data_IF_495522522505
#
_entry.id   IF_495522522505
#
_cell.length_a   1.000
_cell.length_b   1.000
_cell.length_c   1.000
_cell.angle_alpha   90.00
_cell.angle_beta   90.00
_cell.angle_gamma   90.00
#
_symmetry.space_group_name_H-M   'P 1'
#
loop_
_entity.id
_entity.type
_entity.pdbx_description
1 polymer ?
#
# COMPACT_ATOMS: atom_id res chain seq x y z
N UNK A 1 -4.93 -9.37 -27.51
CA UNK A 1 -6.39 -9.13 -27.02
C UNK A 1 -6.11 -7.17 -27.66
N UNK A 2 -7.56 -7.00 -27.29
CA UNK A 2 -7.85 -5.68 -27.19
C UNK A 2 -7.40 -4.72 -25.36
N UNK A 3 -6.78 -3.55 -25.97
CA UNK A 3 -6.12 -2.49 -24.57
C UNK A 3 -7.07 -1.29 -24.95
N UNK A 4 -7.57 -0.86 -23.66
CA UNK A 4 -8.26 -0.12 -23.23
C UNK A 4 -7.40 0.82 -22.28
N UNK A 5 -6.35 2.02 -22.17
CA UNK A 5 -5.83 2.70 -21.34
C UNK A 5 -6.31 4.28 -21.14
N UNK A 6 -6.49 3.84 -19.70
CA UNK A 6 -7.35 5.56 -19.27
C UNK A 6 -5.80 6.06 -19.16
N UNK A 7 -5.74 7.75 -18.88
CA UNK A 7 -4.82 8.29 -18.24
C UNK A 7 -5.38 9.98 -18.27
N UNK A 8 -5.48 10.59 -16.72
CA UNK A 8 -6.28 11.60 -16.44
C UNK A 8 -5.63 12.69 -17.40
N UNK A 9 -4.44 12.86 -17.33
CA UNK A 9 -4.14 14.15 -18.30
C UNK A 9 -4.28 13.97 -19.91
N UNK A 10 -4.79 15.26 -20.09
CA UNK A 10 -5.73 15.49 -21.42
C UNK A 10 -3.85 15.08 -22.73
N UNK A 11 -3.26 16.13 -22.33
CA UNK A 11 -1.92 16.41 -22.83
C UNK A 11 -1.26 14.81 -22.83
N UNK A 12 -0.86 13.99 -21.79
CA UNK A 12 -0.27 12.66 -22.08
C UNK A 12 -1.25 11.53 -22.43
N UNK A 13 -2.23 11.80 -22.47
CA UNK A 13 -3.35 11.15 -23.02
C UNK A 13 -3.11 11.19 -24.32
N UNK A 14 -3.05 12.20 -24.98
CA UNK A 14 -2.45 12.30 -26.58
C UNK A 14 -1.43 12.12 -27.20
N UNK A 15 -0.52 12.37 -26.28
CA UNK A 15 0.88 11.98 -26.46
C UNK A 15 1.72 9.86 -26.75
N UNK A 16 0.25 9.23 -25.90
CA UNK A 16 0.46 8.27 -25.67
C UNK A 16 0.17 7.35 -26.76
N UNK A 17 -1.38 8.09 -27.40
CA UNK A 17 -1.85 7.93 -27.97
C UNK A 17 -0.97 7.37 -30.00
N UNK A 18 -0.52 8.81 -30.05
CA UNK A 18 0.71 8.95 -31.03
C UNK A 18 1.26 7.76 -31.42
N UNK A 19 1.88 7.62 -29.73
CA UNK A 19 3.45 7.05 -29.79
C UNK A 19 2.70 4.99 -30.26
N UNK A 20 1.97 5.34 -29.43
CA UNK A 20 1.25 3.71 -29.42
C UNK A 20 0.89 3.38 -30.59
N UNK A 21 0.05 4.57 -31.64
CA UNK A 21 -0.24 4.26 -33.02
C UNK A 21 1.04 4.14 -33.78
N UNK A 22 2.06 5.05 -33.77
CA UNK A 22 3.05 4.62 -34.25
C UNK A 22 3.71 3.64 -34.06
N UNK A 23 4.00 2.90 -33.07
CA UNK A 23 4.45 1.63 -32.68
C UNK A 23 3.85 0.48 -33.85
N UNK A 24 2.48 0.92 -33.98
CA UNK A 24 1.41 -0.77 -34.70
C UNK A 24 0.69 -1.36 -33.11
N UNK A 25 0.76 -0.44 -32.12
CA UNK A 25 0.02 -1.17 -31.35
C UNK A 25 -1.66 -1.16 -30.99
N UNK A 26 -2.10 -2.65 -30.67
CA UNK A 26 -3.14 -2.30 -30.55
C UNK A 26 -4.22 -2.00 -29.28
N UNK A 27 -3.50 -0.49 -29.10
CA UNK A 27 -4.37 -0.02 -27.73
C UNK A 27 -5.32 1.52 -28.03
N UNK A 28 -6.80 1.52 -27.68
CA UNK A 28 -7.12 2.69 -27.47
C UNK A 28 -6.72 3.23 -26.32
N UNK A 29 -6.69 4.64 -26.58
CA UNK A 29 -6.15 5.62 -24.81
C UNK A 29 -7.42 6.56 -24.96
N UNK A 30 -8.31 7.00 -23.57
CA UNK A 30 -8.69 7.91 -23.66
C UNK A 30 -8.71 8.57 -22.39
N UNK A 31 -8.89 9.68 -22.42
CA UNK A 31 -8.81 10.52 -21.25
C UNK A 31 -9.17 10.60 -19.96
N UNK A 32 -9.62 10.53 -19.07
CA UNK A 32 -10.58 10.37 -17.68
C UNK A 32 -9.82 9.82 -16.56
N UNK A 33 -10.55 9.65 -15.42
CA UNK A 33 -10.52 9.25 -13.90
C UNK A 33 -10.59 8.00 -14.49
N UNK A 34 -9.41 7.34 -13.46
CA UNK A 34 -9.24 5.83 -14.15
C UNK A 34 -10.20 5.28 -12.50
N UNK A 35 -10.58 5.77 -11.96
CA UNK A 35 -11.38 5.67 -10.87
C UNK A 35 -12.47 5.85 -10.66
N UNK A 36 -13.32 6.47 -11.88
CA UNK A 36 -14.69 6.25 -12.26
C UNK A 36 -15.53 4.89 -13.43
N UNK A 37 -14.22 4.34 -13.69
CA UNK A 37 -14.66 3.36 -14.59
C UNK A 37 -14.90 3.74 -15.83
N UNK A 38 -15.17 3.14 -17.32
CA UNK A 38 -14.61 3.77 -18.41
C UNK A 38 -16.37 3.30 -19.20
N UNK A 39 -16.81 4.48 -19.34
CA UNK A 39 -18.18 4.51 -19.96
C UNK A 39 -18.62 3.68 -21.66
N UNK A 40 -19.26 2.95 -21.60
CA UNK A 40 -19.46 1.96 -23.31
C UNK A 40 -18.48 1.35 -23.69
N UNK A 41 -16.91 0.92 -22.59
CA UNK A 41 -16.46 0.25 -22.76
C UNK A 41 -17.08 -1.81 -22.55
N UNK A 42 -18.06 -1.93 -21.61
CA UNK A 42 -18.44 -2.94 -21.31
C UNK A 42 -17.52 -3.59 -20.35
N UNK A 43 -17.66 -4.84 -20.05
CA UNK A 43 -17.06 -5.24 -19.21
C UNK A 43 -16.03 -6.49 -19.66
N UNK A 44 -14.50 -6.04 -18.98
CA UNK A 44 -13.14 -6.22 -19.38
C UNK A 44 -13.06 -7.90 -18.66
N UNK A 45 -11.72 -8.50 -19.17
CA UNK A 45 -11.40 -9.82 -18.56
C UNK A 45 -10.53 -9.59 -17.42
N UNK A 46 -9.55 -8.58 -17.67
CA UNK A 46 -8.44 -7.90 -16.52
C UNK A 46 -8.21 -6.44 -16.30
N UNK A 47 -7.96 -5.81 -15.37
CA UNK A 47 -7.84 -4.51 -14.98
C UNK A 47 -6.40 -4.04 -14.01
N UNK A 48 -5.75 -3.53 -15.05
CA UNK A 48 -4.21 -3.89 -13.78
C UNK A 48 -4.28 -1.56 -14.04
N UNK A 49 -3.97 -1.46 -12.78
CA UNK A 49 -3.77 0.12 -12.48
C UNK A 49 -2.31 0.27 -11.92
N UNK A 50 -1.62 1.10 -12.86
CA UNK A 50 -0.45 1.58 -12.61
C UNK A 50 -0.20 2.40 -11.66
N UNK A 51 -1.07 2.99 -10.34
CA UNK A 51 -1.03 3.86 -9.82
C UNK A 51 -1.44 3.05 -8.40
N UNK A 52 -1.59 3.45 -7.34
CA UNK A 52 -1.91 3.56 -5.86
C UNK A 52 -3.07 3.47 -5.97
N UNK A 53 -3.83 2.72 -4.77
CA UNK A 53 -5.58 3.74 -4.62
C UNK A 53 -5.55 2.88 -3.11
N UNK A 54 -5.92 3.94 -2.28
CA UNK A 54 -5.95 3.70 -0.93
C UNK A 54 -7.09 3.02 -0.65
N UNK A 55 -8.02 3.38 -1.16
CA UNK A 55 -10.00 2.39 -1.60
C UNK A 55 -9.97 2.14 -2.80
N UNK A 56 -10.32 0.54 -2.80
CA UNK A 56 -10.23 0.32 -4.45
C UNK A 56 -11.58 0.38 -4.71
N UNK A 57 -11.79 1.27 -6.26
CA UNK A 57 -13.47 1.57 -6.67
C UNK A 57 -14.01 0.67 -6.73
N UNK A 58 -15.23 0.90 -5.99
CA UNK A 58 -16.34 -0.22 -6.85
C UNK A 58 -16.41 -0.51 -8.36
N UNK A 59 -16.52 0.81 -8.90
CA UNK A 59 -16.42 0.85 -10.30
C UNK A 59 -15.39 -0.25 -11.01
N UNK A 60 -14.29 -0.32 -10.50
CA UNK A 60 -13.70 -1.86 -11.22
C UNK A 60 -14.04 -2.91 -10.96
N UNK A 61 -14.80 -3.37 -9.55
CA UNK A 61 -15.47 -4.37 -9.64
C UNK A 61 -16.38 -4.32 -10.60
N UNK A 62 -17.36 -3.59 -10.70
CA UNK A 62 -18.23 -3.65 -12.02
C UNK A 62 -17.60 -3.42 -12.78
N UNK A 63 -16.37 -2.81 -13.53
CA UNK A 63 -16.06 -3.19 -15.27
C UNK A 63 -15.67 -4.32 -15.65
N UNK A 64 -15.19 -5.08 -14.53
CA UNK A 64 -14.50 -6.53 -14.88
C UNK A 64 -15.20 -7.48 -14.01
N UNK A 65 -15.27 -8.79 -15.41
CA UNK A 65 -16.11 -9.51 -15.69
C UNK A 65 -16.20 -10.49 -14.14
N UNK A 66 -17.48 -11.39 -14.38
CA UNK A 66 -17.13 -12.49 -13.05
C UNK A 66 -15.67 -13.17 -13.26
N UNK A 67 -15.25 -13.51 -12.65
CA UNK A 67 -13.90 -14.66 -12.20
C UNK A 67 -12.91 -13.76 -13.22
N UNK A 68 -12.53 -12.22 -13.62
CA UNK A 68 -12.00 -10.94 -13.85
C UNK A 68 -11.24 -11.07 -12.81
N UNK A 69 -9.68 -10.79 -13.54
CA UNK A 69 -8.58 -10.36 -12.72
C UNK A 69 -8.37 -8.84 -11.77
N UNK A 70 -8.46 -8.27 -10.58
CA UNK A 70 -7.85 -6.46 -10.94
C UNK A 70 -6.91 -6.88 -10.21
N UNK A 71 -5.36 -6.31 -10.71
CA UNK A 71 -4.27 -5.82 -9.75
C UNK A 71 -4.13 -4.27 -9.70
N UNK A 72 -3.42 -3.92 -9.00
CA UNK A 72 -3.19 -2.49 -8.18
C UNK A 72 -2.43 -2.38 -7.31
N UNK A 73 -1.45 -1.52 -6.90
CA UNK A 73 -0.90 -1.11 -6.13
C UNK A 73 -2.11 -0.47 -4.66
N UNK A 74 -1.51 -1.18 -3.65
CA UNK A 74 -2.14 -0.19 -3.13
C UNK A 74 -1.70 0.67 -1.55
N UNK A 75 -1.93 1.86 -1.57
CA UNK A 75 -1.68 2.75 -0.94
C UNK A 75 0.17 2.96 -1.07
N UNK A 76 0.39 3.02 0.09
CA UNK A 76 2.06 3.19 -0.23
C UNK A 76 2.56 2.16 -0.31
N UNK A 77 2.62 0.95 0.43
CA UNK A 77 3.36 -0.46 0.25
C UNK A 77 2.49 -1.63 -0.14
N UNK A 78 3.09 -2.36 -1.41
CA UNK A 78 2.48 -3.46 -1.73
C UNK A 78 1.40 -2.84 -2.73
N UNK A 79 0.68 -4.42 -3.51
CA UNK A 79 -0.18 -4.53 -4.32
C UNK A 79 -0.90 -5.85 -4.55
N UNK A 80 -2.20 -5.83 -4.57
CA UNK A 80 -3.18 -7.27 -4.56
C UNK A 80 -3.13 -7.26 -6.15
N UNK A 81 -3.58 -8.52 -6.49
CA UNK A 81 -4.20 -9.49 -6.89
C UNK A 81 -5.64 -10.02 -6.27
N UNK A 82 -6.79 -9.03 -7.05
CA UNK A 82 -8.14 -9.89 -6.73
C UNK A 82 -8.88 -10.56 -7.70
N UNK A 83 -9.80 -11.22 -7.27
CA UNK A 83 -10.46 -11.88 -8.27
C UNK A 83 -12.30 -11.45 -7.92
N UNK A 84 -12.92 -11.13 -9.59
CA UNK A 84 -14.01 -10.74 -9.15
C UNK A 84 -14.95 -11.83 -8.75
N UNK A 85 -15.74 -11.96 -8.18
CA UNK A 85 -17.28 -13.11 -7.38
C UNK A 85 -17.56 -12.95 -8.73
N UNK A 86 -18.28 -14.61 -8.75
CA UNK A 86 -19.21 -15.14 -9.69
C UNK A 86 -20.55 -13.98 -10.02
N UNK A 87 -20.99 -13.47 -8.88
CA UNK A 87 -22.00 -12.55 -8.38
C UNK A 87 -21.71 -11.19 -8.62
N UNK A 88 -20.51 -10.61 -9.28
CA UNK A 88 -20.13 -9.33 -9.87
C UNK A 88 -20.44 -8.55 -8.58
N UNK A 89 -20.68 -9.10 -7.23
CA UNK A 89 -20.48 -8.17 -6.02
C UNK A 89 -19.67 -7.39 -5.19
N UNK A 90 -18.23 -8.88 -5.52
CA UNK A 90 -17.17 -8.62 -4.29
C UNK A 90 -15.60 -9.04 -4.91
N UNK A 91 -14.83 -8.52 -4.59
CA UNK A 91 -13.20 -8.67 -5.05
C UNK A 91 -12.58 -9.35 -3.87
N UNK A 92 -11.83 -10.76 -4.05
CA UNK A 92 -10.87 -10.97 -3.23
C UNK A 92 -10.11 -11.52 -3.62
N UNK A 93 -8.88 -11.37 -3.01
CA UNK A 93 -7.23 -12.16 -3.47
C UNK A 93 -5.99 -11.95 -2.56
N UNK A 94 -5.14 -11.69 -3.20
CA UNK A 94 -3.98 -12.29 -2.35
C UNK A 94 -2.86 -10.73 -2.16
N UNK A 95 -1.77 -10.00 -1.45
CA UNK A 95 -0.68 -9.58 -1.54
C UNK A 95 0.10 -10.48 -2.63
N UNK A 96 0.41 -9.53 -3.75
CA UNK A 96 1.39 -10.07 -4.82
C UNK A 96 2.99 -9.49 -4.67
N UNK A 97 3.11 -9.05 -3.76
CA UNK A 97 4.19 -8.17 -3.10
C UNK A 97 4.34 -6.91 -2.77
N UNK A 98 5.68 -6.60 -2.10
CA UNK A 98 5.97 -5.17 -1.84
C UNK A 98 6.16 -4.23 -2.93
N UNK A 99 5.13 -3.08 -3.05
CA UNK A 99 5.96 -2.07 -4.17
C UNK A 99 5.48 -0.50 -4.03
N UNK A 100 6.20 0.08 -4.18
CA UNK A 100 5.65 1.47 -4.03
C UNK A 100 5.26 2.11 -5.29
N UNK A 101 3.93 2.99 -5.84
CA UNK A 101 3.76 3.76 -6.75
C UNK A 101 2.92 5.26 -6.44
N UNK A 102 3.00 5.76 -7.30
CA UNK A 102 2.80 7.04 -7.09
C UNK A 102 0.72 7.19 -7.37
N UNK A 103 0.34 7.25 -6.10
CA UNK A 103 -1.10 7.58 -5.84
C UNK A 103 -1.73 7.99 -6.48
N UNK A 104 -2.95 7.94 -6.53
CA UNK A 104 -4.17 8.57 -7.68
C UNK A 104 -4.10 10.40 -7.55
N UNK A 105 -4.49 10.55 -8.28
CA UNK A 105 -4.27 11.88 -7.96
C UNK A 105 -5.25 13.08 -6.54
N UNK A 106 -5.98 12.23 -6.67
CA UNK A 106 -6.94 12.47 -5.50
C UNK A 106 -6.18 11.99 -3.87
N UNK A 107 -5.08 11.66 -4.06
CA UNK A 107 -4.27 11.47 -2.68
C UNK A 107 -3.51 12.50 -2.41
N UNK A 108 -4.07 12.92 -1.46
CA UNK A 108 -3.40 14.51 -0.71
C UNK A 108 -2.45 14.30 -0.13
N UNK A 109 -1.27 14.29 -0.19
CA UNK A 109 -0.50 14.67 1.25
C UNK A 109 0.93 14.97 0.22
N UNK A 110 1.72 16.31 -0.42
CA UNK A 110 3.47 16.32 -0.29
C UNK A 110 3.38 17.23 0.77
N UNK A 111 3.81 16.17 1.96
CA UNK A 111 4.44 16.44 3.35
C UNK A 111 5.90 16.77 3.36
N UNK A 112 6.27 18.10 3.42
CA UNK A 112 7.65 18.26 3.23
C UNK A 112 8.08 18.00 4.37
N UNK A 113 9.61 16.97 4.76
CA UNK A 113 9.96 16.28 5.87
C UNK A 113 10.73 17.45 6.92
N UNK A 114 10.51 17.92 7.59
CA UNK A 114 11.19 18.75 8.43
C UNK A 114 12.40 18.23 9.21
N UNK A 115 13.57 18.98 9.02
CA UNK A 115 14.70 18.78 9.84
C UNK A 115 14.83 17.83 11.21
N UNK A 116 15.47 16.93 11.03
CA UNK A 116 15.08 16.29 12.80
C UNK A 116 15.75 16.95 13.72
N UNK A 117 15.00 17.62 14.57
CA UNK A 117 15.31 18.10 15.61
C UNK A 117 15.85 16.66 16.29
N UNK A 118 17.27 17.05 16.79
CA UNK A 118 17.64 15.92 17.45
C UNK A 118 17.80 16.59 19.60
N UNK A 119 16.63 15.73 19.43
CA UNK A 119 15.81 16.44 21.22
C UNK A 119 14.52 15.42 21.31
N UNK A 120 14.79 14.49 22.37
CA UNK A 120 13.76 13.47 22.17
C UNK A 120 14.11 12.33 23.63
N UNK A 121 13.25 11.92 23.75
CA UNK A 121 12.78 10.86 24.80
C UNK A 121 13.28 9.48 24.29
N UNK A 122 14.46 8.95 24.95
CA UNK A 122 15.20 7.32 24.37
C UNK A 122 14.37 6.80 24.75
N UNK A 123 13.72 5.86 23.84
CA UNK A 123 12.88 4.33 24.44
C UNK A 123 13.97 3.26 23.70
N UNK A 124 13.93 2.07 24.46
CA UNK A 124 14.73 0.48 24.65
C UNK A 124 14.31 -0.40 24.11
N UNK A 125 14.56 -0.73 22.86
CA UNK A 125 13.93 -2.49 22.28
C UNK A 125 15.85 -3.40 22.49
N UNK A 126 14.99 -4.67 22.97
CA UNK A 126 15.85 -5.61 22.74
C UNK A 126 16.96 -6.35 21.59
N UNK A 127 16.24 -4.96 20.20
CA UNK A 127 16.77 -5.47 18.78
C UNK A 127 15.99 -6.46 18.15
N UNK A 128 14.89 -7.09 19.08
CA UNK A 128 14.60 -8.50 17.70
C UNK A 128 13.87 -7.28 17.12
N UNK A 129 12.63 -6.58 17.32
CA UNK A 129 11.55 -5.65 16.41
C UNK A 129 12.72 -5.01 15.46
N UNK A 130 13.72 -4.21 15.52
CA UNK A 130 14.95 -3.40 14.62
C UNK A 130 14.83 -4.53 13.60
N UNK A 131 15.49 -5.73 13.75
CA UNK A 131 15.98 -7.05 12.72
C UNK A 131 14.66 -7.15 12.06
N UNK A 132 13.65 -7.43 12.35
CA UNK A 132 11.96 -7.57 11.71
C UNK A 132 11.43 -6.55 11.27
N UNK A 133 12.08 -5.22 11.59
CA UNK A 133 11.68 -3.70 10.70
C UNK A 133 12.52 -3.48 9.76
N UNK A 134 13.87 -4.66 9.51
CA UNK A 134 14.24 -4.14 8.19
C UNK A 134 13.91 -5.12 7.14
N UNK A 135 12.77 -6.30 7.73
CA UNK A 135 12.18 -6.75 6.64
C UNK A 135 10.69 -6.55 6.04
N UNK A 136 10.98 -6.64 5.40
CA UNK A 136 9.51 -6.92 4.21
C UNK A 136 8.13 -7.03 5.17
N UNK A 137 7.73 -8.34 5.79
CA UNK A 137 7.02 -9.20 6.59
C UNK A 137 6.32 -7.56 7.59
N UNK A 138 6.83 -7.66 8.43
CA UNK A 138 6.57 -6.83 9.41
C UNK A 138 6.02 -4.57 8.73
N UNK A 139 6.61 -4.90 8.17
CA UNK A 139 6.65 -3.07 7.43
C UNK A 139 5.14 -3.03 6.89
N UNK A 140 4.68 -4.43 6.41
CA UNK A 140 3.32 -4.71 5.69
C UNK A 140 2.24 -4.60 6.77
N UNK A 141 2.39 -5.41 7.53
CA UNK A 141 1.71 -5.49 8.99
C UNK A 141 1.56 -4.48 9.62
N UNK A 142 2.52 -3.62 9.85
CA UNK A 142 2.27 -1.81 9.84
C UNK A 142 1.66 -1.17 9.31
N UNK A 143 1.68 -1.04 7.85
CA UNK A 143 0.75 -0.22 7.11
C UNK A 143 -0.50 -0.65 7.32
N UNK A 144 -0.92 -2.16 7.39
CA UNK A 144 -2.31 -2.37 7.93
C UNK A 144 -2.78 -1.76 8.79
N UNK A 145 -2.01 -1.97 10.22
CA UNK A 145 -2.33 -2.08 11.27
C UNK A 145 -2.35 -0.28 11.56
N UNK A 146 -1.27 0.19 11.07
CA UNK A 146 -1.90 1.75 11.47
C UNK A 146 -1.01 2.45 10.36
N UNK A 147 -2.41 2.66 9.29
CA UNK A 147 -2.68 3.11 7.96
C UNK A 147 -1.88 4.80 7.74
N UNK A 148 -2.31 5.71 9.03
CA UNK A 148 -1.43 6.86 9.13
C UNK A 148 0.33 7.15 10.00
N UNK A 149 0.65 5.45 10.14
CA UNK A 149 2.44 5.65 9.82
C UNK A 149 2.85 4.93 8.86
N UNK A 150 3.87 6.06 8.45
CA UNK A 150 5.21 6.11 7.30
C UNK A 150 6.47 5.36 7.78
N UNK A 151 6.44 4.19 7.73
CA UNK A 151 7.72 3.12 7.84
C UNK A 151 9.08 3.43 6.88
N UNK A 152 9.79 4.19 7.21
CA UNK A 152 10.89 3.68 5.92
C UNK A 152 12.30 3.62 6.72
N UNK A 153 12.97 2.51 5.75
CA UNK A 153 13.99 2.11 6.12
C UNK A 153 15.20 2.21 5.45
N UNK A 154 16.30 3.12 5.30
CA UNK A 154 17.34 3.74 5.23
C UNK A 154 18.64 3.08 5.24
N UNK A 155 19.57 2.52 4.22
CA UNK A 155 20.40 1.84 4.44
C UNK A 155 20.19 0.78 4.62
N UNK A 156 21.46 -0.61 4.96
CA UNK A 156 21.44 -1.77 5.09
C UNK A 156 21.86 -2.73 6.62
N UNK A 157 22.13 -3.80 6.65
CA UNK A 157 22.59 -4.18 7.90
C UNK A 157 22.56 -3.83 9.28
N UNK A 158 23.87 -3.17 9.94
CA UNK A 158 24.80 -2.55 11.02
C UNK A 158 24.11 -1.47 10.74
N UNK A 159 24.07 -0.55 10.23
CA UNK A 159 24.01 0.67 9.77
C UNK A 159 22.38 1.26 9.28
N UNK A 160 21.28 0.26 8.53
CA UNK A 160 20.04 0.55 8.50
C UNK A 160 19.23 1.76 9.77
N UNK A 161 18.78 2.10 9.33
CA UNK A 161 17.90 3.41 10.32
C UNK A 161 16.60 3.41 9.86
N UNK A 162 15.73 3.12 10.73
CA UNK A 162 14.25 3.37 10.62
C UNK A 162 13.60 4.54 11.15
N UNK A 163 13.06 5.07 9.82
CA UNK A 163 12.24 6.55 10.47
C UNK A 163 10.87 5.96 10.26
N UNK A 164 10.28 6.37 11.07
CA UNK A 164 8.39 6.84 11.31
C UNK A 164 8.31 7.75 10.86
N UNK A 165 6.89 8.27 10.62
CA UNK A 165 6.27 10.01 10.15
C UNK A 165 5.15 9.62 10.43
N UNK A 166 4.18 10.43 11.00
CA UNK A 166 2.68 10.42 10.95
C UNK A 166 2.44 11.55 9.54
N UNK A 167 1.52 10.90 8.91
CA UNK A 167 1.41 11.07 7.48
C UNK A 167 0.16 12.65 8.05
N UNK A 168 -0.53 12.63 8.81
CA UNK A 168 -1.07 13.88 9.15
C UNK A 168 -0.60 15.32 10.08
N UNK A 169 0.49 14.72 10.68
CA UNK A 169 0.71 16.12 11.59
C UNK A 169 2.31 16.25 10.66
N UNK A 170 2.91 15.34 10.14
CA UNK A 170 4.50 15.57 9.86
C UNK A 170 5.60 15.23 10.75
N UNK A 171 5.05 14.86 12.40
CA UNK A 171 6.02 14.35 13.98
C UNK A 171 6.91 13.25 13.09
N UNK A 172 7.81 13.14 13.45
CA UNK A 172 8.78 12.06 13.01
C UNK A 172 9.62 11.48 13.96
N UNK A 173 9.96 10.58 14.16
CA UNK A 173 11.15 9.75 15.05
C UNK A 173 12.17 8.46 14.49
N UNK A 174 12.78 8.79 14.80
CA UNK A 174 13.93 7.92 14.34
C UNK A 174 14.41 6.86 14.96
N UNK A 175 14.69 5.90 14.76
CA UNK A 175 15.43 4.59 15.21
C UNK A 175 16.13 3.70 14.91
N UNK A 176 17.40 4.16 15.59
CA UNK A 176 18.92 3.70 14.92
C UNK A 176 19.45 2.35 16.16
N UNK A 177 20.26 1.66 15.60
CA UNK A 177 20.68 0.58 15.99
C UNK A 177 21.69 1.04 17.02
N UNK A 178 21.85 0.79 18.33
CA UNK A 178 23.04 1.00 19.43
C UNK A 178 24.26 0.64 19.10
N UNK A 179 25.58 0.36 19.70
CA UNK A 179 26.31 -0.41 19.88
C UNK A 179 25.76 -2.06 21.24
N UNK A 180 25.06 -1.89 21.34
CA UNK A 180 25.25 -2.58 22.86
C UNK A 180 24.09 -3.50 22.79
N UNK A 181 23.80 -3.52 21.24
CA UNK A 181 22.45 -3.92 20.40
C UNK A 181 20.90 -3.34 21.02
N UNK A 182 20.91 -2.47 21.83
CA UNK A 182 19.65 -1.83 21.96
C UNK A 182 18.93 -0.78 20.88
N UNK A 183 18.10 -0.73 20.75
CA UNK A 183 17.44 0.59 19.87
C UNK A 183 16.92 2.15 20.60
N UNK A 184 18.05 2.72 20.25
CA UNK A 184 17.26 4.30 20.27
C UNK A 184 16.38 4.91 19.52
N UNK A 185 15.39 5.44 20.44
CA UNK A 185 14.54 6.73 19.85
C UNK A 185 15.11 7.90 19.93
N UNK A 186 15.21 8.90 18.48
CA UNK A 186 15.30 10.14 18.75
C UNK A 186 14.40 10.92 18.33
N UNK A 187 14.02 12.12 19.02
CA UNK A 187 12.70 13.52 18.10
C UNK A 187 11.33 12.96 18.84
N UNK A 188 10.25 13.58 18.38
CA UNK A 188 9.56 14.24 19.52
C UNK A 188 7.78 12.77 19.43
N UNK A 189 8.43 11.62 19.13
CA UNK A 189 7.36 10.85 18.63
C UNK A 189 6.69 9.79 19.05
N UNK A 190 6.98 10.24 20.98
CA UNK A 190 6.65 9.07 21.74
C UNK A 190 4.94 8.44 21.10
N UNK A 191 4.17 8.92 20.88
CA UNK A 191 3.34 8.10 19.66
C UNK A 191 3.82 7.27 19.58
N UNK A 192 4.54 7.97 18.11
CA UNK A 192 4.74 6.75 17.16
C UNK A 192 5.23 5.59 17.63
N UNK A 193 6.42 5.80 18.45
CA UNK A 193 6.99 4.69 19.51
C UNK A 193 6.13 3.67 20.18
N UNK A 194 4.60 4.01 20.90
CA UNK A 194 3.75 3.36 21.00
C UNK A 194 2.87 2.64 20.24
N UNK A 195 2.49 3.34 18.77
CA UNK A 195 1.96 2.49 17.70
C UNK A 195 2.47 1.99 17.36
N UNK A 196 3.98 1.85 17.26
CA UNK A 196 5.01 1.05 16.16
C UNK A 196 4.80 -0.34 17.44
N UNK A 197 5.00 -0.67 18.83
CA UNK A 197 5.10 -1.52 19.42
C UNK A 197 3.67 -1.97 19.82
N UNK A 198 2.78 -1.36 19.74
CA UNK A 198 1.57 -1.94 19.89
C UNK A 198 1.57 -2.57 18.31
N UNK A 199 1.71 -2.08 16.62
CA UNK A 199 1.79 -2.54 15.82
C UNK A 199 2.63 -4.05 16.02
N UNK A 200 3.62 -4.32 16.26
CA UNK A 200 4.74 -5.18 16.36
C UNK A 200 3.92 -6.53 17.24
N UNK A 201 3.65 -5.91 18.48
CA UNK A 201 2.59 -6.94 19.18
C UNK A 201 1.45 -7.49 19.11
N UNK A 202 0.66 -6.99 18.17
CA UNK A 202 -0.38 -7.66 16.88
C UNK A 202 0.43 -8.23 16.19
N UNK A 203 1.33 -7.93 15.48
CA UNK A 203 2.31 -9.00 14.60
C UNK A 203 2.08 -10.40 15.39
N UNK A 204 3.07 -10.01 16.93
CA UNK A 204 3.55 -11.34 17.10
C UNK A 204 2.07 -12.00 17.81
N UNK A 205 1.05 -11.67 18.22
CA UNK A 205 0.28 -12.05 18.67
C UNK A 205 -0.85 -12.95 17.54
N UNK A 206 -0.43 -12.23 16.17
CA UNK A 206 -0.92 -13.10 15.29
C UNK A 206 0.01 -13.98 14.52
N UNK A 207 0.76 -14.31 15.19
CA UNK A 207 1.99 -15.71 14.30
C UNK A 207 3.04 -15.16 13.75
N UNK A 208 3.09 -13.96 13.95
CA UNK A 208 4.29 -13.54 12.77
C UNK A 208 3.93 -13.71 11.28
N UNK A 209 3.20 -13.39 10.86
CA UNK A 209 2.84 -13.43 9.26
C UNK A 209 3.01 -12.94 8.38
N UNK A 210 3.55 -13.82 7.01
CA UNK A 210 4.91 -13.25 6.53
C UNK A 210 3.55 -12.16 5.69
N UNK A 211 4.34 -11.34 4.93
CA UNK A 211 3.67 -10.22 3.74
C UNK A 211 2.65 -11.45 2.90
N UNK A 212 2.70 -12.49 2.25
CA UNK A 212 2.09 -13.31 1.43
C UNK A 212 0.85 -14.18 2.24
N UNK A 213 1.21 -13.86 3.61
CA UNK A 213 -0.75 -14.31 4.46
C UNK A 213 -1.71 -13.37 4.01
N UNK A 214 -1.36 -11.84 3.45
CA UNK A 214 -2.21 -10.94 3.39
C UNK A 214 -3.28 -11.35 2.33
N UNK A 215 -4.62 -11.18 2.75
CA UNK A 215 -5.60 -10.88 1.72
C UNK A 215 -6.49 -9.75 1.94
N UNK A 216 -7.06 -9.76 0.76
CA UNK A 216 -8.12 -8.41 0.56
C UNK A 216 -9.28 -8.45 0.13
N UNK A 217 -10.68 -8.51 1.11
CA UNK A 217 -11.79 -8.43 0.60
C UNK A 217 -13.06 -7.33 -0.19
N UNK A 218 -13.00 -7.09 -1.29
CA UNK A 218 -13.58 -5.51 -1.44
C UNK A 218 -15.11 -5.96 -1.64
N UNK A 219 -15.89 -5.30 -1.00
CA UNK A 219 -17.78 -5.41 -1.50
C UNK A 219 -17.91 -3.96 -1.04
N UNK A 220 -19.22 -3.79 -1.53
CA UNK A 220 -19.95 -2.44 -1.29
C UNK A 220 -20.06 -2.33 0.32
N UNK A 221 -20.19 -3.43 1.58
CA UNK A 221 -19.51 -3.23 2.49
C UNK A 221 -18.28 -2.57 3.13
N UNK A 222 -17.51 -2.65 2.41
CA UNK A 222 -16.25 -1.82 2.50
C UNK A 222 -15.52 -2.67 1.85
N UNK A 223 -13.96 -2.55 2.16
CA UNK A 223 -12.40 -3.19 2.13
C UNK A 223 -11.93 -3.53 3.32
N UNK A 224 -11.58 -4.98 3.07
CA UNK A 224 -11.31 -6.09 4.40
C UNK A 224 -9.88 -6.00 4.28
N UNK A 225 -8.54 -6.20 5.11
CA UNK A 225 -7.39 -6.76 4.63
C UNK A 225 -7.43 -7.96 6.20
N UNK A 226 -7.40 -8.80 6.14
CA UNK A 226 -7.21 -10.40 6.52
C UNK A 226 -5.62 -10.77 5.93
N UNK A 227 -5.76 -12.15 7.34
CA UNK A 227 -4.24 -13.26 7.11
C UNK A 227 -4.78 -14.67 6.83
N UNK A 228 -4.53 -15.48 6.34
CA UNK A 228 -5.11 -16.93 6.22
C UNK A 228 -6.06 -17.03 5.54
N UNK A 229 -6.77 -16.57 5.77
CA UNK A 229 -8.48 -16.69 5.42
C UNK A 229 -9.15 -15.65 5.31
N UNK A 230 -10.54 -14.94 4.46
CA UNK A 230 -11.39 -14.74 4.23
C UNK A 230 -12.40 -14.17 5.75
N UNK A 231 -12.13 -15.37 6.20
CA UNK A 231 -13.25 -16.00 7.27
C UNK A 231 -12.64 -15.53 8.72
N UNK A 232 -11.06 -15.24 8.83
CA UNK A 232 -10.74 -14.97 10.04
C UNK A 232 -11.26 -13.29 10.50
N UNK A 233 -11.89 -12.80 9.84
CA UNK A 233 -12.02 -11.02 10.20
C UNK A 233 -10.75 -10.16 9.54
N UNK A 234 -11.17 -8.85 10.12
CA UNK A 234 -9.98 -8.18 9.85
C UNK A 234 -8.76 -8.47 10.69
N UNK A 235 -7.78 -8.42 10.23
CA UNK A 235 -5.91 -8.56 10.69
C UNK A 235 -6.50 -7.34 11.88
N UNK A 236 -6.90 -6.23 11.79
CA UNK A 236 -7.48 -5.19 12.83
C UNK A 236 -8.65 -5.94 13.49
N UNK A 237 -8.43 -6.00 14.17
CA UNK A 237 -9.18 -7.04 15.50
C UNK A 237 -9.40 -7.46 16.44
#
# INVERSE_FOLDING_TARGET
GWVVSVEIDADLARVAAERLAAAGARVEVRTGDGTAGIAGLGPVDRLVATYAVETVPGTWIEQVRPGGRIVFPWGRLGHFALTVAEDGKSATGWLQGLALFMGDRHATGTVTSPALTLGGETAVDDGAMFEDLTGGHLLFALRVSHPGIVVSVEGSGVRARVRLRKETSGRSALVERADDGLVAILGEGRELWAALRAGYQLWCKRGRPEQWDFGMTVSSAGQTVWIHDPGNGPYVG
#
